data_IF_629786697866
#
_entry.id   IF_629786697866
#
_cell.length_a   1.000
_cell.length_b   1.000
_cell.length_c   1.000
_cell.angle_alpha   90.00
_cell.angle_beta   90.00
_cell.angle_gamma   90.00
#
_symmetry.space_group_name_H-M   'P 1'
#
loop_
_entity.id
_entity.type
_entity.pdbx_description
1 polymer ?
#
# COMPACT_ATOMS: atom_id res chain seq x y z
N UNK A 1 -30.62 -39.17 -15.67
CA UNK A 1 -29.37 -38.75 -16.75
C UNK A 1 -29.89 -37.28 -16.22
N UNK A 2 -30.42 -36.79 -15.94
CA UNK A 2 -30.59 -35.25 -15.82
C UNK A 2 -30.06 -34.55 -14.54
N UNK A 3 -30.18 -35.57 -13.37
CA UNK A 3 -29.69 -34.82 -12.27
C UNK A 3 -27.64 -34.65 -12.24
N UNK A 4 -26.84 -35.55 -13.24
CA UNK A 4 -25.51 -35.51 -13.15
C UNK A 4 -25.24 -34.38 -14.24
N UNK A 5 -25.68 -34.02 -14.96
CA UNK A 5 -25.81 -32.98 -15.62
C UNK A 5 -26.17 -31.48 -14.95
N UNK A 6 -26.99 -31.40 -14.02
CA UNK A 6 -27.50 -30.32 -13.22
C UNK A 6 -26.77 -29.94 -12.22
N UNK A 7 -25.91 -31.03 -11.37
CA UNK A 7 -24.83 -31.20 -10.45
C UNK A 7 -23.49 -30.05 -11.28
N UNK A 8 -23.54 -31.26 -12.92
CA UNK A 8 -22.21 -30.28 -13.16
C UNK A 8 -22.17 -28.74 -13.51
N UNK A 9 -23.50 -28.82 -14.53
CA UNK A 9 -23.77 -27.14 -14.12
C UNK A 9 -23.55 -26.27 -12.85
N UNK A 10 -24.30 -26.50 -11.95
CA UNK A 10 -24.08 -25.97 -10.65
C UNK A 10 -22.86 -26.24 -10.17
N UNK A 11 -21.61 -26.83 -10.41
CA UNK A 11 -20.59 -26.84 -10.02
C UNK A 11 -19.73 -26.03 -11.20
N UNK A 12 -20.28 -25.89 -11.77
CA UNK A 12 -19.50 -25.49 -12.99
C UNK A 12 -19.78 -23.27 -12.66
N UNK A 13 -20.64 -23.35 -12.09
CA UNK A 13 -21.42 -21.88 -11.62
C UNK A 13 -21.18 -21.81 -10.24
N UNK A 14 -20.87 -22.26 -10.16
CA UNK A 14 -20.36 -22.00 -8.30
C UNK A 14 -18.62 -21.38 -8.53
N UNK A 15 -17.68 -22.35 -9.56
CA UNK A 15 -16.50 -22.03 -9.90
C UNK A 15 -16.44 -20.36 -10.25
N UNK A 16 -17.42 -20.53 -11.51
CA UNK A 16 -17.15 -19.14 -12.33
C UNK A 16 -17.07 -18.07 -11.54
N UNK A 17 -18.43 -18.07 -10.45
CA UNK A 17 -18.87 -17.25 -9.75
C UNK A 17 -17.57 -16.72 -8.65
N UNK A 18 -17.26 -18.16 -7.84
CA UNK A 18 -16.19 -17.60 -6.83
C UNK A 18 -14.85 -16.92 -7.76
N UNK A 19 -14.19 -18.24 -8.39
CA UNK A 19 -13.06 -16.73 -9.55
C UNK A 19 -13.44 -15.46 -9.36
N UNK A 20 -14.62 -15.12 -10.32
CA UNK A 20 -15.25 -14.07 -10.78
C UNK A 20 -15.20 -12.85 -9.51
N UNK A 21 -15.71 -13.51 -8.38
CA UNK A 21 -15.97 -12.40 -7.09
C UNK A 21 -14.03 -12.68 -6.66
N UNK A 22 -13.39 -13.43 -6.53
CA UNK A 22 -11.96 -13.01 -6.16
C UNK A 22 -11.41 -12.58 -7.17
N UNK A 23 -11.59 -12.38 -8.16
CA UNK A 23 -10.65 -11.53 -9.51
C UNK A 23 -11.40 -10.03 -9.11
N UNK A 24 -12.62 -9.63 -9.00
CA UNK A 24 -13.54 -8.60 -8.62
C UNK A 24 -13.04 -7.95 -7.61
N UNK A 25 -13.11 -8.31 -6.48
CA UNK A 25 -13.34 -8.08 -5.15
C UNK A 25 -11.82 -7.88 -4.50
N UNK A 26 -10.49 -9.06 -4.69
CA UNK A 26 -9.56 -8.99 -4.30
C UNK A 26 -8.21 -7.68 -4.84
N UNK A 27 -8.91 -6.96 -5.84
CA UNK A 27 -8.34 -6.02 -6.65
C UNK A 27 -7.04 -6.89 -7.83
N UNK A 28 -7.20 -7.82 -7.62
CA UNK A 28 -5.99 -8.74 -8.32
C UNK A 28 -6.30 -7.82 -10.12
N UNK A 29 -7.28 -6.92 -10.36
CA UNK A 29 -7.54 -7.07 -12.07
C UNK A 29 -7.35 -5.27 -12.32
N UNK A 30 -7.40 -4.71 -10.88
CA UNK A 30 -7.32 -3.42 -10.43
C UNK A 30 -6.14 -2.93 -9.24
N UNK A 31 -5.17 -2.51 -9.82
CA UNK A 31 -4.39 -2.24 -8.61
C UNK A 31 -4.94 -1.25 -7.65
N UNK A 32 -6.46 -1.28 -7.62
CA UNK A 32 -7.11 -0.21 -6.19
C UNK A 32 -8.26 -1.66 -6.11
N UNK A 33 -7.76 -2.60 -4.90
CA UNK A 33 -8.79 -3.15 -4.08
C UNK A 33 -9.72 -2.61 -3.39
N UNK A 34 -10.78 -3.25 -3.89
CA UNK A 34 -11.82 -2.85 -3.02
C UNK A 34 -11.40 -2.71 -1.55
N UNK A 35 -11.29 -2.02 -0.60
CA UNK A 35 -10.79 -1.73 0.42
C UNK A 35 -12.04 -0.57 0.90
N UNK A 36 -13.25 -1.69 1.28
CA UNK A 36 -14.57 -1.50 1.66
C UNK A 36 -14.40 -0.68 3.45
N UNK A 37 -13.32 -0.95 3.95
CA UNK A 37 -12.81 -0.37 5.34
C UNK A 37 -11.68 0.58 5.25
N UNK A 38 -11.32 0.93 4.05
CA UNK A 38 -10.12 2.24 4.51
C UNK A 38 -10.41 3.50 4.43
N UNK A 39 -9.96 4.23 5.68
CA UNK A 39 -9.65 5.26 6.15
C UNK A 39 -8.90 5.99 5.18
N UNK A 40 -9.24 7.50 4.76
CA UNK A 40 -8.52 8.47 3.90
C UNK A 40 -8.29 9.50 5.01
N UNK A 41 -6.63 10.02 5.13
CA UNK A 41 -6.27 11.13 5.42
C UNK A 41 -5.81 12.27 4.97
N UNK A 42 -5.86 13.14 4.05
CA UNK A 42 -5.03 13.71 3.82
C UNK A 42 -4.50 13.41 2.24
N UNK A 43 -5.55 12.38 2.10
CA UNK A 43 -4.79 11.40 0.36
C UNK A 43 -3.91 9.82 0.91
N UNK A 44 -3.81 9.95 2.52
CA UNK A 44 -2.91 8.62 2.37
C UNK A 44 -4.12 7.76 3.01
N UNK A 45 -3.95 6.48 2.53
CA UNK A 45 -4.97 5.46 2.88
C UNK A 45 -4.38 4.49 3.73
N UNK A 46 -4.92 4.17 4.76
CA UNK A 46 -5.22 3.07 5.51
C UNK A 46 -6.06 2.20 5.34
N UNK A 47 -5.38 0.63 5.52
CA UNK A 47 -6.26 -0.45 5.63
C UNK A 47 -6.42 -1.36 6.74
N UNK A 48 -7.45 -0.14 8.15
CA UNK A 48 -7.38 -0.13 9.38
C UNK A 48 -8.22 -1.31 9.54
N UNK A 49 -8.72 -2.45 8.75
CA UNK A 49 -9.00 -3.78 8.95
C UNK A 49 -7.89 -4.90 8.88
N UNK A 50 -6.75 -4.60 8.32
CA UNK A 50 -5.47 -5.29 8.16
C UNK A 50 -5.45 -5.92 9.70
N UNK A 51 -4.94 -7.36 9.20
CA UNK A 51 -4.43 -8.06 10.68
C UNK A 51 -5.76 -7.88 12.07
N UNK A 52 -6.87 -7.73 11.56
CA UNK A 52 -7.65 -8.01 12.44
C UNK A 52 -8.91 -9.39 12.29
N UNK A 53 -9.49 -9.46 13.43
CA UNK A 53 -10.77 -10.89 13.14
C UNK A 53 -11.79 -10.55 12.05
N UNK A 54 -11.89 -9.43 11.53
CA UNK A 54 -12.86 -8.41 10.70
C UNK A 54 -12.46 -8.22 9.29
N UNK A 55 -10.87 -8.59 9.43
CA UNK A 55 -10.55 -8.61 7.80
C UNK A 55 -11.22 -9.78 6.70
N UNK A 56 -11.28 -8.94 5.63
CA UNK A 56 -12.63 -9.82 4.68
C UNK A 56 -10.91 -10.50 4.02
N UNK A 57 -11.58 -12.13 3.72
CA UNK A 57 -10.71 -13.04 2.83
C UNK A 57 -9.82 -12.37 1.65
N UNK A 58 -10.94 -11.38 0.89
CA UNK A 58 -10.18 -10.53 -0.65
C UNK A 58 -9.29 -9.57 -0.01
N UNK A 59 -9.54 -8.74 1.23
CA UNK A 59 -8.24 -8.30 1.72
C UNK A 59 -7.07 -8.79 2.36
N UNK A 60 -7.33 -10.26 2.14
CA UNK A 60 -6.25 -10.97 2.96
C UNK A 60 -5.63 -11.39 1.61
N UNK A 61 -5.82 -11.43 0.29
CA UNK A 61 -5.18 -11.78 -0.80
C UNK A 61 -4.40 -10.47 -1.33
N UNK A 62 -5.04 -9.31 -1.04
CA UNK A 62 -4.38 -8.22 -1.58
C UNK A 62 -3.10 -8.08 -1.19
N UNK A 63 -3.41 -7.71 0.35
CA UNK A 63 -2.17 -8.33 1.65
C UNK A 63 -0.98 -8.86 1.23
N UNK A 64 -1.65 -9.92 1.12
CA UNK A 64 -0.57 -11.11 0.43
C UNK A 64 0.24 -10.87 -1.12
N UNK A 65 -0.60 -10.07 -1.74
CA UNK A 65 0.14 -9.92 -3.14
C UNK A 65 1.01 -9.02 -3.27
N UNK A 66 1.00 -7.69 -2.14
CA UNK A 66 1.80 -6.87 -1.61
C UNK A 66 2.35 -6.88 -1.21
N UNK A 67 2.92 -7.93 -0.89
CA UNK A 67 4.19 -8.53 0.57
C UNK A 67 3.98 -7.55 1.88
N UNK A 68 2.52 -7.23 2.30
CA UNK A 68 2.83 -6.71 3.32
C UNK A 68 2.57 -7.50 4.81
N UNK A 69 3.21 -7.50 5.59
CA UNK A 69 3.15 -8.32 6.97
C UNK A 69 1.62 -7.81 7.36
N UNK A 70 0.51 -8.64 7.40
CA UNK A 70 -0.71 -8.73 8.65
C UNK A 70 -0.40 -7.80 9.87
N UNK A 71 0.27 -7.54 10.19
CA UNK A 71 0.33 -7.17 11.99
C UNK A 71 -0.98 -6.79 12.64
N UNK A 72 -0.76 -7.10 14.21
CA UNK A 72 -2.32 -6.32 14.26
C UNK A 72 -2.09 -4.87 14.45
N UNK A 73 -3.10 -4.14 14.36
CA UNK A 73 -3.69 -3.06 14.40
C UNK A 73 -2.46 -1.78 15.54
N UNK A 74 -2.54 -2.99 16.96
CA UNK A 74 -2.08 -2.10 17.97
C UNK A 74 -0.74 -2.28 17.77
N UNK A 75 -0.44 -3.00 16.74
CA UNK A 75 1.40 -3.20 16.55
C UNK A 75 1.94 -1.93 15.43
N UNK A 76 0.64 -2.11 14.39
CA UNK A 76 2.03 -1.04 13.41
C UNK A 76 0.76 -0.66 12.38
N UNK A 77 0.62 0.17 12.13
CA UNK A 77 -0.43 0.65 10.98
C UNK A 77 -0.07 1.11 9.82
N UNK A 78 -0.65 0.76 8.63
CA UNK A 78 -0.09 0.98 7.69
C UNK A 78 -0.69 2.38 6.61
N UNK A 79 -0.07 3.50 6.10
CA UNK A 79 -0.73 4.07 5.13
C UNK A 79 0.03 3.94 4.02
N UNK A 80 -1.04 4.27 2.75
CA UNK A 80 -0.26 4.57 1.73
C UNK A 80 -0.86 5.31 0.85
N UNK A 81 -0.06 5.90 0.01
CA UNK A 81 -0.02 7.33 -0.81
C UNK A 81 0.36 6.90 -2.39
N UNK A 82 -0.40 7.16 -3.29
CA UNK A 82 -0.03 7.23 -4.64
C UNK A 82 -0.58 8.20 -5.85
N UNK A 83 -0.59 9.66 -5.01
CA UNK A 83 -0.79 10.88 -5.72
C UNK A 83 -0.43 11.67 -4.84
N UNK A 84 -0.47 12.70 -5.42
CA UNK A 84 0.61 14.23 -4.61
C UNK A 84 -1.36 15.08 -3.96
N UNK A 85 -0.63 16.07 -3.85
CA UNK A 85 -1.96 17.01 -3.65
C UNK A 85 -2.51 17.49 -4.74
N UNK A 86 -2.35 17.67 -5.66
CA UNK A 86 -3.22 17.48 -6.80
C UNK A 86 -3.92 16.28 -7.53
N UNK A 87 -3.63 15.29 -7.11
CA UNK A 87 -4.27 14.30 -7.23
C UNK A 87 -3.53 13.33 -8.54
N UNK A 88 -2.59 13.72 -8.74
CA UNK A 88 -1.82 13.01 -9.75
C UNK A 88 -1.06 12.61 -9.11
N UNK A 89 -0.45 11.00 -10.05
CA UNK A 89 -0.51 10.09 -9.94
C UNK A 89 1.08 10.62 -9.67
N UNK A 90 2.01 9.83 -8.68
CA UNK A 90 3.38 9.88 -7.87
C UNK A 90 4.28 8.79 -9.40
N UNK A 91 5.28 9.40 -10.04
CA UNK A 91 6.07 9.43 -10.71
C UNK A 91 7.85 9.45 -10.53
N UNK A 92 8.53 8.46 -10.56
CA UNK A 92 9.81 8.29 -10.62
C UNK A 92 10.60 9.32 -10.95
N UNK A 93 10.14 10.21 -12.16
CA UNK A 93 11.10 11.24 -12.63
C UNK A 93 10.72 12.63 -11.96
N UNK A 94 9.73 12.56 -10.79
CA UNK A 94 9.86 13.99 -9.88
C UNK A 94 10.14 13.86 -8.61
N UNK A 95 10.20 15.35 -8.17
CA UNK A 95 10.94 14.81 -6.84
C UNK A 95 9.64 15.82 -5.91
N UNK A 96 9.43 15.26 -4.66
CA UNK A 96 8.27 15.01 -3.69
C UNK A 96 8.93 15.58 -2.45
N UNK A 97 8.05 16.54 -1.97
CA UNK A 97 8.46 17.16 -0.61
C UNK A 97 7.55 16.40 0.51
N UNK A 98 8.19 15.50 1.35
CA UNK A 98 7.02 14.89 2.02
C UNK A 98 7.16 15.76 3.53
N UNK A 99 6.00 16.33 3.81
CA UNK A 99 6.18 16.88 5.59
C UNK A 99 5.51 15.77 6.13
N UNK A 100 6.59 15.52 7.49
CA UNK A 100 6.17 15.14 8.22
C UNK A 100 5.33 15.56 9.65
N UNK A 101 4.35 15.88 9.89
CA UNK A 101 3.79 16.22 10.91
C UNK A 101 4.63 15.56 12.28
N UNK A 102 4.03 16.11 13.72
CA UNK A 102 3.98 15.31 14.43
C UNK A 102 3.09 14.35 14.43
N UNK A 103 3.56 12.92 14.58
CA UNK A 103 2.28 11.57 14.43
C UNK A 103 2.40 11.22 15.95
N UNK A 104 1.12 10.90 15.81
CA UNK A 104 0.54 10.15 17.07
C UNK A 104 1.05 8.88 17.24
N UNK A 105 2.11 8.47 17.19
CA UNK A 105 3.03 7.22 17.05
C UNK A 105 4.57 7.30 17.88
N UNK A 106 4.96 6.18 18.51
CA UNK A 106 5.56 5.82 19.51
C UNK A 106 6.89 6.08 18.45
N UNK A 107 6.70 5.11 17.28
CA UNK A 107 7.55 5.32 15.98
C UNK A 107 6.97 5.16 14.38
N UNK A 108 7.38 5.54 13.87
CA UNK A 108 7.37 6.06 12.31
C UNK A 108 8.31 5.40 11.13
N UNK A 109 7.63 5.12 10.45
CA UNK A 109 9.05 5.15 9.20
C UNK A 109 7.75 5.09 7.32
N UNK A 110 8.77 5.76 6.78
CA UNK A 110 8.59 5.96 5.34
C UNK A 110 9.70 5.44 4.35
N UNK A 111 8.83 4.63 3.80
CA UNK A 111 9.62 3.83 2.77
C UNK A 111 8.55 3.51 1.31
N UNK A 112 9.56 4.11 0.12
CA UNK A 112 9.22 4.04 -1.13
C UNK A 112 9.44 2.97 -1.82
N UNK A 113 8.27 2.52 -2.93
CA UNK A 113 8.60 1.49 -3.84
C UNK A 113 7.86 1.80 -5.43
N UNK A 114 8.20 1.52 -5.92
CA UNK A 114 8.42 1.62 -7.58
C UNK A 114 6.77 1.32 -7.79
N UNK A 115 6.30 1.44 -9.27
CA UNK A 115 5.18 0.39 -9.96
C UNK A 115 5.09 -0.86 -9.64
N UNK A 116 6.19 -1.53 -9.19
CA UNK A 116 6.39 -2.91 -9.12
C UNK A 116 6.45 -3.46 -8.04
N UNK A 117 6.18 -2.53 -6.44
CA UNK A 117 6.37 -2.97 -5.80
C UNK A 117 8.01 -3.43 -4.96
N UNK A 118 8.83 -3.14 -6.02
CA UNK A 118 10.08 -2.98 -5.50
C UNK A 118 10.66 -1.55 -4.78
N UNK A 119 11.71 -2.19 -4.05
CA UNK A 119 12.77 -0.88 -3.96
C UNK A 119 13.16 0.08 -5.17
N UNK A 120 12.94 1.47 -4.98
CA UNK A 120 14.05 1.75 -6.15
C UNK A 120 15.85 1.38 -5.93
N UNK A 121 16.26 1.00 -6.71
CA UNK A 121 17.93 1.05 -6.19
C UNK A 121 18.63 2.57 -5.95
N UNK A 122 19.34 2.71 -5.34
CA UNK A 122 20.32 4.14 -4.87
C UNK A 122 21.12 3.64 -4.38
N UNK A 123 22.10 4.86 -5.04
CA UNK A 123 23.49 4.48 -4.49
C UNK A 123 24.06 4.81 -2.88
N UNK A 124 22.84 5.52 -2.22
CA UNK A 124 23.16 5.30 -1.10
C UNK A 124 23.05 3.82 -0.31
N UNK A 125 21.93 2.84 -0.70
CA UNK A 125 21.68 2.18 -0.14
C UNK A 125 20.22 2.60 0.77
N UNK A 126 19.64 3.38 0.57
CA UNK A 126 18.85 4.28 2.05
C UNK A 126 17.47 4.03 1.04
N UNK A 127 16.84 3.18 1.64
CA UNK A 127 15.25 2.76 1.04
C UNK A 127 14.25 2.68 2.05
N UNK A 128 14.48 3.45 3.58
CA UNK A 128 13.59 3.75 4.41
C UNK A 128 14.23 5.11 4.86
N UNK A 129 13.12 6.07 5.38
CA UNK A 129 13.21 7.03 6.18
C UNK A 129 12.62 6.98 7.57
N UNK A 130 13.22 7.32 8.78
CA UNK A 130 12.43 6.94 10.14
C UNK A 130 12.57 8.10 11.02
N UNK A 131 11.43 8.18 11.86
CA UNK A 131 11.66 8.45 13.19
C UNK A 131 12.90 8.88 14.17
N UNK A 132 13.92 8.14 14.11
CA UNK A 132 14.75 8.29 14.76
C UNK A 132 16.00 8.94 14.03
N UNK A 133 15.68 9.00 12.67
CA UNK A 133 16.56 9.84 11.96
C UNK A 133 16.25 11.44 11.68
N UNK A 134 14.64 11.34 11.68
CA UNK A 134 14.02 12.96 11.50
C UNK A 134 14.48 13.43 12.69
N UNK A 135 14.49 12.48 13.81
CA UNK A 135 14.99 13.55 15.39
C UNK A 135 16.61 14.08 15.71
N UNK A 136 17.49 12.83 14.91
CA UNK A 136 19.06 13.43 14.51
C UNK A 136 19.69 14.46 13.72
N UNK A 137 18.18 14.37 12.59
CA UNK A 137 18.52 15.19 11.20
C UNK A 137 17.73 16.63 12.01
N UNK A 138 16.86 16.76 13.17
CA UNK A 138 16.37 18.02 13.51
C UNK A 138 15.26 18.10 12.33
N UNK A 139 14.81 17.29 11.27
CA UNK A 139 13.97 17.79 10.12
C UNK A 139 12.69 16.98 10.50
N UNK A 140 11.56 18.31 9.30
CA UNK A 140 10.31 17.70 9.76
C UNK A 140 9.81 17.58 8.20
N UNK A 141 10.73 17.86 7.12
CA UNK A 141 10.18 17.25 5.64
C UNK A 141 11.31 16.40 5.43
N UNK A 142 11.04 15.62 4.54
CA UNK A 142 11.88 14.56 3.59
C UNK A 142 11.52 14.83 2.02
N UNK A 143 12.72 15.06 1.65
CA UNK A 143 13.12 15.13 -0.02
C UNK A 143 13.12 13.75 -0.40
N UNK A 144 12.41 13.33 -1.09
CA UNK A 144 12.27 12.01 -2.00
C UNK A 144 12.61 12.67 -3.97
N UNK A 145 13.71 12.40 -3.96
CA UNK A 145 14.49 12.49 -5.61
C UNK A 145 14.74 11.48 -5.96
N UNK A 146 14.39 11.42 -7.59
CA UNK A 146 14.90 10.23 -8.07
C UNK A 146 16.26 10.51 -8.60
N UNK A 147 16.74 11.57 -8.43
CA UNK A 147 18.86 12.25 -8.69
C UNK A 147 19.73 12.18 -7.34
N UNK A 148 20.46 11.92 -7.98
CA UNK A 148 21.18 12.05 -6.57
C UNK A 148 21.46 13.61 -6.23
N UNK A 149 21.39 14.18 -4.99
CA UNK A 149 21.37 15.45 -4.70
C UNK A 149 22.52 15.82 -5.53
N UNK A 150 22.26 17.19 -6.60
CA UNK A 150 23.50 18.27 -6.56
C UNK A 150 24.16 18.45 -5.77
N UNK A 151 25.17 18.89 -5.77
CA UNK A 151 25.51 19.28 -4.74
C UNK A 151 26.12 20.85 -4.76
N UNK A 152 25.34 21.36 -5.44
CA UNK A 152 24.58 22.99 -5.22
C UNK A 152 23.66 23.29 -5.14
N UNK A 153 22.82 23.38 -3.73
CA UNK A 153 21.97 24.40 -3.07
C UNK A 153 22.22 24.92 -2.59
N UNK A 154 22.29 26.40 -2.47
CA UNK A 154 23.20 27.50 -1.62
C UNK A 154 22.23 27.53 -0.19
#
# INVERSE_FOLDING_TARGET
>A
MNNVAELIASACLGLLSGIGSVLALSGLTTNQGHLAESIEINGWRSLWAIGTEAESPYSKIWVARNGLFALRREEAVYFIINQDRAGERLREECDYRLDVPNLPAAWWSVTVYNARNFLPQNDDRRFSFDATRAETLQTKSILLSARPPTHDLP
#
